data_IF_902396790283
#
_entry.id   IF_902396790283
#
_cell.length_a   1.000
_cell.length_b   1.000
_cell.length_c   1.000
_cell.angle_alpha   90.00
_cell.angle_beta   90.00
_cell.angle_gamma   90.00
#
_symmetry.space_group_name_H-M   'P 1'
#
loop_
_entity.id
_entity.type
_entity.pdbx_description
1 polymer ?
#
# COMPACT_ATOMS: atom_id res chain seq x y z
N UNK A 1 24.79 -2.88 12.38
CA UNK A 1 24.68 -3.02 11.05
C UNK A 1 23.80 -2.80 10.21
N UNK A 2 22.74 -3.92 10.39
CA UNK A 2 21.40 -3.86 9.78
C UNK A 2 20.68 -3.33 10.12
N UNK A 3 20.39 -2.76 11.23
CA UNK A 3 19.12 -1.93 11.71
C UNK A 3 19.60 -0.25 11.19
N UNK A 4 20.58 -0.23 11.14
CA UNK A 4 20.84 1.29 10.75
C UNK A 4 19.92 0.96 9.38
N UNK A 5 20.51 0.22 8.58
CA UNK A 5 19.93 0.33 7.06
C UNK A 5 18.46 -0.09 7.00
N UNK A 6 17.70 -0.62 7.95
CA UNK A 6 16.11 -0.92 7.89
C UNK A 6 15.27 0.33 8.04
N UNK A 7 16.01 1.10 9.45
CA UNK A 7 15.95 2.39 9.57
C UNK A 7 15.74 3.88 8.60
N UNK A 8 16.38 3.20 7.87
CA UNK A 8 17.22 4.33 6.71
C UNK A 8 15.78 4.29 5.21
N UNK A 9 15.40 2.68 5.16
CA UNK A 9 14.95 2.59 4.35
C UNK A 9 13.22 2.99 4.85
N UNK A 10 13.35 2.93 5.91
CA UNK A 10 11.58 3.22 6.21
C UNK A 10 11.31 4.75 6.71
N UNK A 11 12.68 5.57 6.92
CA UNK A 11 12.35 7.33 6.84
C UNK A 11 12.32 7.45 5.11
N UNK A 12 12.68 6.38 4.22
CA UNK A 12 12.97 7.01 3.39
C UNK A 12 11.17 6.17 2.30
N UNK A 13 10.55 5.46 2.65
CA UNK A 13 9.45 5.52 2.70
C UNK A 13 7.90 6.25 3.40
N UNK A 14 8.72 6.48 4.51
CA UNK A 14 7.88 7.78 5.29
C UNK A 14 7.83 9.00 4.38
N UNK A 15 8.98 9.61 4.15
CA UNK A 15 9.11 11.01 3.33
C UNK A 15 8.57 10.99 2.14
N UNK A 16 8.02 9.68 1.12
CA UNK A 16 7.23 9.60 0.08
C UNK A 16 5.56 9.62 0.64
N UNK A 17 5.29 9.09 1.12
CA UNK A 17 4.05 8.16 1.83
C UNK A 17 3.30 9.58 2.24
N UNK A 18 3.71 10.68 3.12
CA UNK A 18 3.08 11.70 3.60
C UNK A 18 2.94 12.75 2.67
N UNK A 19 3.45 13.09 1.12
CA UNK A 19 3.12 13.83 0.15
C UNK A 19 2.17 12.92 -0.47
N UNK A 20 2.27 11.86 -0.74
CA UNK A 20 1.31 11.00 -1.06
C UNK A 20 -0.42 11.07 -0.43
N UNK A 21 -0.36 11.02 0.40
CA UNK A 21 -1.49 11.15 1.43
C UNK A 21 -1.99 12.42 0.83
N UNK A 22 -1.26 13.46 1.13
CA UNK A 22 -1.61 14.94 1.07
C UNK A 22 -1.96 14.90 0.11
N UNK A 23 -1.61 14.23 -1.31
CA UNK A 23 -2.47 14.92 -2.89
C UNK A 23 -3.38 13.98 -2.84
N UNK A 24 -3.60 12.81 -2.43
CA UNK A 24 -4.78 12.13 -1.78
C UNK A 24 -6.06 12.61 -1.02
N UNK A 25 -5.90 13.21 -0.20
CA UNK A 25 -6.88 14.27 0.74
C UNK A 25 -7.16 15.28 -0.55
N UNK A 26 -6.53 16.32 -1.15
CA UNK A 26 -6.15 17.37 -2.56
C UNK A 26 -7.34 16.53 -3.65
N UNK A 27 -6.94 15.21 -3.63
CA UNK A 27 -7.81 14.80 -4.88
C UNK A 27 -9.51 14.87 -4.18
N UNK A 28 -9.87 14.14 -3.09
CA UNK A 28 -10.81 14.18 -2.49
C UNK A 28 -11.38 15.65 -2.25
N UNK A 29 -10.67 16.43 -1.87
CA UNK A 29 -11.07 17.86 -1.84
C UNK A 29 -11.60 18.86 -3.27
N UNK A 30 -10.80 18.33 -4.27
CA UNK A 30 -11.28 18.39 -5.35
C UNK A 30 -12.05 17.71 -5.92
N UNK A 31 -12.41 16.69 -5.73
CA UNK A 31 -13.33 16.01 -6.58
C UNK A 31 -14.72 16.17 -5.86
N UNK A 32 -14.93 16.57 -4.09
CA UNK A 32 -15.69 17.12 -3.37
C UNK A 32 -16.43 18.59 -3.97
N UNK A 33 -15.36 19.34 -4.50
CA UNK A 33 -15.25 21.07 -5.07
C UNK A 33 -16.18 20.54 -6.04
N UNK A 34 -15.68 19.70 -7.37
CA UNK A 34 -16.38 19.91 -8.36
C UNK A 34 -17.89 19.29 -8.39
N UNK A 35 -18.47 18.40 -7.27
CA UNK A 35 -20.04 17.33 -7.32
C UNK A 35 -20.37 18.64 -7.02
N UNK A 36 -19.97 20.04 -6.78
CA UNK A 36 -21.15 20.98 -6.46
C UNK A 36 -21.87 20.81 -5.18
N UNK A 37 -21.93 19.48 -4.94
CA UNK A 37 -23.05 19.04 -3.53
C UNK A 37 -22.04 19.16 -2.32
N UNK A 38 -21.88 20.16 -1.33
CA UNK A 38 -21.40 20.38 -0.44
C UNK A 38 -21.48 19.93 0.88
N UNK A 39 -22.54 18.94 0.88
CA UNK A 39 -22.93 17.63 2.08
C UNK A 39 -21.97 16.92 2.68
N UNK A 40 -22.24 17.02 3.90
CA UNK A 40 -20.71 16.22 4.52
C UNK A 40 -21.02 15.11 4.41
N UNK A 41 -22.30 14.15 4.41
CA UNK A 41 -21.96 13.05 4.03
C UNK A 41 -21.70 12.60 2.59
N UNK A 42 -22.21 13.04 1.43
CA UNK A 42 -20.99 12.66 0.46
C UNK A 42 -19.52 12.46 0.83
N UNK A 43 -19.25 14.03 1.08
CA UNK A 43 -17.75 14.04 1.60
C UNK A 43 -17.02 12.59 2.36
N UNK A 44 -18.09 11.94 3.11
CA UNK A 44 -18.05 10.53 4.07
C UNK A 44 -18.24 9.79 2.67
N UNK A 45 -19.09 9.52 1.75
CA UNK A 45 -18.88 8.74 0.43
C UNK A 45 -17.80 8.55 -0.36
N UNK A 46 -17.60 9.61 -0.63
CA UNK A 46 -16.21 10.02 -1.65
C UNK A 46 -15.14 9.23 -0.87
N UNK A 47 -14.89 10.07 0.29
CA UNK A 47 -13.69 9.62 1.53
C UNK A 47 -13.71 7.99 1.29
N UNK A 48 -15.04 6.61 1.78
CA UNK A 48 -14.97 5.65 1.72
C UNK A 48 -14.12 5.27 0.87
N UNK A 49 -15.44 5.42 -0.53
CA UNK A 49 -15.14 5.23 -1.77
C UNK A 49 -13.28 5.35 -2.05
N UNK A 50 -12.96 6.13 -2.09
CA UNK A 50 -11.22 6.39 -2.22
C UNK A 50 -10.57 5.77 -1.67
N UNK A 51 -10.99 5.68 -0.40
CA UNK A 51 -10.00 4.59 0.56
C UNK A 51 -10.21 3.24 0.61
N UNK A 52 -11.56 2.88 0.03
CA UNK A 52 -11.46 1.17 -0.59
C UNK A 52 -11.27 0.89 -1.79
N UNK A 53 -11.15 1.75 -2.78
CA UNK A 53 -10.72 1.63 -3.98
C UNK A 53 -8.92 1.28 -4.35
N UNK A 54 -8.39 2.21 -2.83
CA UNK A 54 -6.92 2.38 -2.76
C UNK A 54 -6.48 1.29 -1.99
N UNK A 55 -7.04 0.36 -1.30
CA UNK A 55 -7.27 -0.79 -0.38
C UNK A 55 -6.83 -1.97 -1.41
N UNK A 56 -8.12 -1.70 -2.38
CA UNK A 56 -8.46 -2.79 -3.17
C UNK A 56 -7.42 -2.96 -3.85
N UNK A 57 -6.92 -1.50 -4.79
CA UNK A 57 -5.49 -1.53 -5.41
C UNK A 57 -4.24 -2.27 -4.91
N UNK A 58 -4.11 -1.82 -3.53
CA UNK A 58 -3.06 -2.63 -2.53
C UNK A 58 -3.25 -4.19 -2.41
N UNK A 59 -4.46 -4.54 -2.90
CA UNK A 59 -4.93 -6.25 -2.26
C UNK A 59 -4.35 -6.94 -4.03
N UNK A 60 -4.85 -6.26 -4.91
CA UNK A 60 -4.25 -6.33 -6.30
C UNK A 60 -2.93 -6.85 -6.33
N UNK A 61 -1.90 -5.85 -5.97
CA UNK A 61 -0.72 -5.98 -5.59
C UNK A 61 -0.05 -7.35 -5.32
N UNK A 62 -0.54 -7.21 -3.68
CA UNK A 62 -0.64 -8.21 -3.08
C UNK A 62 -0.30 -9.66 -3.98
N UNK A 63 -2.44 -10.15 -4.47
CA UNK A 63 -2.65 -11.17 -5.13
C UNK A 63 -1.53 -11.55 -6.22
N UNK A 64 -1.16 -10.32 -6.64
CA UNK A 64 -0.25 -10.56 -8.30
C UNK A 64 1.31 -10.92 -7.73
N UNK A 65 1.67 -10.32 -7.16
CA UNK A 65 3.23 -10.86 -5.93
C UNK A 65 2.95 -11.88 -5.50
N UNK A 66 1.64 -12.52 -4.92
CA UNK A 66 1.63 -13.91 -4.04
C UNK A 66 1.63 -15.17 -5.54
N UNK A 67 0.70 -14.64 -6.82
CA UNK A 67 0.93 -15.46 -7.84
C UNK A 67 1.96 -16.00 -8.69
N UNK A 68 3.01 -14.93 -8.52
CA UNK A 68 4.12 -14.74 -9.17
C UNK A 68 5.65 -15.41 -8.35
N UNK A 69 5.64 -15.33 -7.02
CA UNK A 69 6.22 -16.04 -5.82
C UNK A 69 5.59 -17.54 -5.39
N UNK A 70 4.31 -17.67 -5.70
CA UNK A 70 3.98 -18.74 -5.10
C UNK A 70 4.80 -19.83 -6.50
N UNK A 71 5.15 -19.34 -7.69
CA UNK A 71 5.43 -20.29 -8.63
C UNK A 71 6.74 -20.61 -8.57
N UNK A 72 7.04 -21.80 -7.77
CA UNK A 72 8.32 -22.91 -7.22
C UNK A 72 9.31 -23.35 -8.39
N UNK A 73 8.00 -23.44 -9.61
CA UNK A 73 8.41 -24.19 -10.82
C UNK A 73 9.61 -22.94 -11.41
N UNK A 74 9.85 -21.86 -11.22
CA UNK A 74 10.71 -20.86 -11.55
C UNK A 74 12.28 -21.21 -10.86
N UNK A 75 11.68 -21.42 -9.84
CA UNK A 75 13.03 -21.74 -8.97
C UNK A 75 13.63 -23.60 -8.76
N UNK A 76 12.85 -23.95 -9.93
CA UNK A 76 13.45 -25.43 -9.92
C UNK A 76 13.93 -25.66 -11.21
N UNK A 77 13.78 -24.70 -12.14
CA UNK A 77 14.00 -24.74 -13.76
C UNK A 77 15.67 -24.06 -13.73
N UNK A 78 16.09 -23.66 -12.74
CA UNK A 78 17.69 -23.58 -12.64
C UNK A 78 18.83 -24.49 -11.60
N UNK A 79 17.75 -25.17 -11.56
CA UNK A 79 19.23 -25.98 -10.61
C UNK A 79 20.01 -26.99 -10.91
N UNK A 80 21.11 -26.62 -11.25
CA UNK A 80 22.39 -27.48 -11.25
C UNK A 80 23.26 -27.51 -9.92
N UNK A 81 23.59 -26.55 -9.49
CA UNK A 81 24.42 -26.13 -8.18
C UNK A 81 24.09 -25.28 -6.64
N UNK A 82 24.11 -26.24 -5.88
CA UNK A 82 24.08 -26.09 -4.36
C UNK A 82 25.15 -24.84 -3.42
N UNK A 83 25.87 -24.27 -4.21
CA UNK A 83 26.80 -23.33 -3.69
C UNK A 83 25.87 -22.14 -4.06
N UNK A 84 24.77 -21.85 -4.66
CA UNK A 84 24.31 -19.94 -4.73
C UNK A 84 23.09 -20.09 -3.65
N UNK A 85 22.85 -21.54 -3.00
CA UNK A 85 21.34 -21.52 -2.41
C UNK A 85 20.79 -20.23 -1.30
N UNK A 86 22.02 -19.68 -0.29
CA UNK A 86 22.13 -18.49 0.41
C UNK A 86 22.18 -17.32 -0.47
N UNK A 87 22.59 -17.00 -1.04
CA UNK A 87 21.95 -15.55 -2.21
C UNK A 87 21.22 -15.46 -3.08
N UNK A 88 20.25 -17.05 -3.01
CA UNK A 88 18.43 -16.79 -3.68
C UNK A 88 18.00 -16.77 -2.04
N UNK A 89 18.45 -17.18 -0.73
CA UNK A 89 17.45 -16.48 -0.15
C UNK A 89 17.85 -15.44 0.42
N UNK A 90 18.34 -14.74 0.39
CA UNK A 90 18.81 -13.51 0.86
C UNK A 90 17.94 -11.94 -0.21
N UNK A 91 18.11 -12.56 -1.61
CA UNK A 91 17.11 -12.03 -2.56
C UNK A 91 15.86 -12.16 -2.27
N UNK A 92 15.20 -13.62 -2.28
CA UNK A 92 13.48 -13.77 -1.78
C UNK A 92 13.49 -12.92 -0.64
N UNK A 93 14.14 -12.81 0.22
CA UNK A 93 13.38 -12.23 1.20
C UNK A 93 13.80 -10.57 1.77
N UNK A 94 14.59 -10.40 0.21
CA UNK A 94 14.29 -8.89 0.09
C UNK A 94 13.16 -8.48 -0.82
N UNK A 95 12.70 -9.23 -1.58
CA UNK A 95 11.62 -9.70 -2.66
C UNK A 95 10.55 -9.59 -1.67
N UNK A 96 10.00 -10.02 -0.75
CA UNK A 96 9.08 -10.21 -0.09
C UNK A 96 9.02 -9.16 1.13
N UNK A 97 10.11 -8.43 1.28
CA UNK A 97 10.01 -7.30 2.16
C UNK A 97 9.37 -6.08 1.69
N UNK A 98 10.37 -6.14 0.50
CA UNK A 98 9.56 -5.23 -0.36
C UNK A 98 8.10 -4.86 -0.46
N UNK A 99 7.97 -5.68 -1.26
CA UNK A 99 6.39 -6.79 -1.87
C UNK A 99 5.36 -6.17 0.10
N UNK A 100 5.93 -6.99 1.44
CA UNK A 100 5.50 -6.09 2.46
C UNK A 100 4.99 -4.86 2.61
N UNK A 101 6.15 -4.22 2.67
CA UNK A 101 6.27 -2.70 2.58
C UNK A 101 5.45 -2.02 1.72
N UNK A 102 5.06 -2.31 0.08
CA UNK A 102 4.03 -1.66 -0.21
C UNK A 102 2.88 -2.31 0.01
N UNK A 103 2.56 -3.06 0.73
CA UNK A 103 1.01 -3.66 1.16
C UNK A 103 0.60 -2.70 2.28
N UNK A 104 1.58 -2.69 3.28
CA UNK A 104 1.49 -1.70 4.39
C UNK A 104 1.30 -0.60 4.05
N UNK A 105 1.72 -0.10 2.84
CA UNK A 105 1.59 1.24 2.04
C UNK A 105 0.41 1.35 1.64
N UNK A 106 -0.18 0.55 0.92
CA UNK A 106 -1.52 0.56 0.58
C UNK A 106 -2.85 0.52 1.63
N UNK A 107 -2.11 0.18 2.41
CA UNK A 107 -3.37 -0.43 3.49
C UNK A 107 -3.55 0.83 4.25
N UNK A 108 -2.41 1.89 4.87
CA UNK A 108 -2.32 2.86 5.58
C UNK A 108 -2.82 4.45 4.63
N UNK A 109 -2.52 4.22 3.16
CA UNK A 109 -2.95 5.33 1.85
C UNK A 109 -4.58 5.01 1.71
N UNK A 110 -5.35 3.93 2.26
CA UNK A 110 -6.43 3.53 1.92
C UNK A 110 -7.07 3.38 3.13
N UNK A 111 -6.72 3.04 4.45
CA UNK A 111 -7.08 3.30 5.43
C UNK A 111 -7.23 4.48 6.25
N UNK A 112 -6.32 5.55 6.01
CA UNK A 112 -6.46 7.02 6.35
C UNK A 112 -8.38 7.49 6.22
N UNK A 113 -8.30 7.51 4.25
CA UNK A 113 -9.32 8.38 4.05
C UNK A 113 -10.78 7.59 4.60
N UNK A 114 -10.25 6.06 4.70
CA UNK A 114 -11.73 5.12 4.57
C UNK A 114 -12.31 5.54 6.65
N UNK A 115 -11.53 5.95 7.40
CA UNK A 115 -11.35 5.94 8.89
C UNK A 115 -12.21 7.11 9.02
N UNK A 116 -11.51 8.58 8.13
CA UNK A 116 -11.87 9.36 8.07
C UNK A 116 -13.25 9.87 7.81
N UNK A 117 -13.73 9.13 6.52
CA UNK A 117 -15.18 8.54 6.06
C UNK A 117 -16.06 8.33 7.15
N UNK A 118 -15.38 6.76 7.85
CA UNK A 118 -16.56 6.42 8.95
C UNK A 118 -16.64 7.55 10.01
N UNK A 119 -15.28 8.37 10.31
CA UNK A 119 -15.66 9.42 11.36
C UNK A 119 -16.60 10.48 11.52
N UNK A 120 -16.09 10.98 10.33
CA UNK A 120 -17.41 11.82 9.51
C UNK A 120 -18.84 11.44 9.71
N UNK A 121 -18.86 9.95 9.11
CA UNK A 121 -20.81 9.96 9.58
C UNK A 121 -21.04 9.39 10.64
N UNK A 122 -20.48 9.18 11.90
CA UNK A 122 -20.05 8.95 13.14
C UNK A 122 -20.59 10.37 13.79
N UNK A 123 -19.92 11.16 13.57
CA UNK A 123 -20.30 12.43 13.99
C UNK A 123 -21.47 13.19 13.42
N UNK A 124 -22.36 12.93 12.67
CA UNK A 124 -22.77 13.56 11.96
C UNK A 124 -24.55 12.83 11.53
N UNK A 125 -24.23 11.69 12.24
CA UNK A 125 -25.42 10.57 12.32
C UNK A 125 -25.74 10.74 14.27
#
# INVERSE_FOLDING_TARGET
MDDEKKSNLYKKYLKWLIPLDLTLFLIIGLIWWLTGEHTIRQLSDISFFVGASTMMAGFLVYAGTRQSTGNFRYQFANTASDADMHKRINQDWKERFANEALILFFIILGGIPLITGILIYQIFT
#
